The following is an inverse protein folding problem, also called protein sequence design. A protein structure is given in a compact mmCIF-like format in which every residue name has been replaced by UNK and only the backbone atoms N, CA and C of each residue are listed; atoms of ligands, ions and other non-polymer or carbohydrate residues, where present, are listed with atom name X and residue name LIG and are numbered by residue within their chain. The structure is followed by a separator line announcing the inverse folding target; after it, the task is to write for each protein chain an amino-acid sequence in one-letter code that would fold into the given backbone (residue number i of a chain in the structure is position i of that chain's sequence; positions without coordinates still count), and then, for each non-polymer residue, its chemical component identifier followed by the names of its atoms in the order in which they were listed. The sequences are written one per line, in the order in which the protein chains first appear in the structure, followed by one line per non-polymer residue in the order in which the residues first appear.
data_IF_512614071601
#
_entry.id   IF_512614071601
#
_cell.length_a   1.000
_cell.length_b   1.000
_cell.length_c   1.000
_cell.angle_alpha   90.00
_cell.angle_beta   90.00
_cell.angle_gamma   90.00
#
_symmetry.space_group_name_H-M   'P 1'
#
loop_
_entity.id
_entity.type
_entity.pdbx_description
1 polymer ?
#
# COMPACT_ATOMS: atom_id res chain seq x y z
N UNK A 1 15.74 3.72 8.16
CA UNK A 1 15.46 3.75 6.54
C UNK A 1 13.75 3.14 6.64
N UNK A 2 13.57 3.74 5.30
CA UNK A 2 11.53 3.60 4.87
C UNK A 2 11.69 3.53 3.65
N UNK A 3 10.59 3.46 3.27
CA UNK A 3 9.76 3.57 1.88
C UNK A 3 9.05 4.71 1.83
N UNK A 4 8.69 5.17 0.43
CA UNK A 4 7.40 6.18 -0.12
C UNK A 4 6.39 5.28 -0.58
N UNK A 5 5.50 5.57 -0.74
CA UNK A 5 4.33 4.61 -1.16
C UNK A 5 3.22 5.64 -1.64
N UNK A 6 2.26 5.47 -2.44
CA UNK A 6 0.85 6.28 -3.12
C UNK A 6 0.04 5.05 -2.63
N UNK A 7 -0.86 5.71 -2.09
CA UNK A 7 -1.96 5.00 -1.56
C UNK A 7 -3.30 5.29 -3.29
N UNK A 8 -4.16 4.42 -3.36
CA UNK A 8 -5.21 4.66 -4.48
C UNK A 8 -6.21 4.14 -4.38
N UNK A 9 -7.51 4.64 -3.92
CA UNK A 9 -8.51 3.72 -3.65
C UNK A 9 -9.75 4.23 -5.25
N UNK A 10 -10.30 2.84 -5.53
CA UNK A 10 -11.15 2.62 -6.39
C UNK A 10 -12.37 2.77 -6.00
N UNK A 11 -12.92 3.56 -6.81
CA UNK A 11 -14.37 3.86 -6.13
C UNK A 11 -15.07 2.69 -6.86
N UNK A 12 -16.08 2.09 -5.86
CA UNK A 12 -17.07 1.14 -6.54
C UNK A 12 -17.90 1.41 -7.33
N UNK A 13 -18.94 2.18 -6.87
CA UNK A 13 -20.02 3.21 -8.27
C UNK A 13 -19.92 3.58 -9.34
N UNK A 14 -18.74 4.61 -9.28
CA UNK A 14 -17.98 5.00 -10.82
C UNK A 14 -16.92 4.46 -11.13
N UNK A 15 -16.27 3.25 -10.88
CA UNK A 15 -15.17 2.27 -11.30
C UNK A 15 -13.85 3.68 -11.44
N UNK A 16 -13.79 4.94 -10.60
CA UNK A 16 -13.00 5.31 -10.97
C UNK A 16 -12.08 5.56 -9.61
N UNK A 17 -10.66 5.57 -10.07
CA UNK A 17 -9.53 6.03 -9.39
C UNK A 17 -9.34 7.19 -8.39
N UNK A 18 -8.98 7.31 -7.16
CA UNK A 18 -8.81 8.39 -6.63
C UNK A 18 -7.22 9.41 -7.00
N UNK A 19 -7.48 10.24 -6.89
CA UNK A 19 -6.10 10.98 -6.46
C UNK A 19 -4.91 10.34 -5.51
N UNK A 20 -3.71 10.31 -5.27
CA UNK A 20 -2.60 9.28 -4.89
C UNK A 20 -3.04 9.99 -3.18
N UNK A 21 -2.76 9.41 -2.43
CA UNK A 21 -2.09 10.01 -0.92
C UNK A 21 -0.98 9.41 -1.19
N UNK A 22 0.11 9.91 0.02
CA UNK A 22 1.05 9.99 0.24
C UNK A 22 1.44 9.31 1.48
N UNK A 23 2.07 8.41 1.34
CA UNK A 23 2.45 7.26 2.39
C UNK A 23 4.14 7.14 2.68
N UNK A 24 4.55 6.84 4.17
CA UNK A 24 5.56 6.48 4.33
C UNK A 24 6.00 5.13 5.01
N UNK A 25 6.46 3.87 4.69
CA UNK A 25 6.58 2.75 5.37
C UNK A 25 7.82 2.90 6.15
N UNK A 26 7.59 2.95 7.52
CA UNK A 26 8.93 2.78 8.36
C UNK A 26 9.01 1.59 8.99
N UNK A 27 10.12 0.64 9.26
CA UNK A 27 9.99 -0.53 9.97
C UNK A 27 11.29 -0.56 10.75
N UNK A 28 11.07 -1.64 11.99
CA UNK A 28 12.13 -1.86 12.78
C UNK A 28 13.38 -2.96 11.60
N UNK A 29 12.64 -3.69 10.81
CA UNK A 29 13.41 -4.38 10.44
C UNK A 29 13.97 -4.85 8.63
N UNK A 30 14.44 -3.32 8.24
CA UNK A 30 15.41 -3.14 6.67
C UNK A 30 16.38 -2.73 7.74
N UNK A 31 16.91 -4.42 8.35
CA UNK A 31 18.49 -4.77 8.54
C UNK A 31 19.05 -4.10 7.92
N UNK A 32 20.85 -4.45 8.53
CA UNK A 32 21.38 -4.10 7.54
C UNK A 32 21.79 -5.24 6.76
N UNK A 33 21.38 -6.52 6.60
CA UNK A 33 21.49 -7.70 5.90
C UNK A 33 20.53 -7.27 4.91
N UNK A 34 20.23 -6.90 4.28
CA UNK A 34 19.11 -6.69 3.29
C UNK A 34 19.81 -6.19 1.66
N UNK A 35 21.23 -6.85 1.37
CA UNK A 35 21.93 -5.74 0.60
C UNK A 35 21.02 -4.66 -0.52
N UNK A 36 21.43 -3.99 -0.89
CA UNK A 36 21.13 -2.99 -2.01
C UNK A 36 20.13 -3.38 -3.24
N UNK A 37 18.97 -3.89 -2.96
CA UNK A 37 17.88 -4.15 -3.93
C UNK A 37 16.54 -3.21 -3.69
N UNK A 38 16.41 -2.63 -4.05
CA UNK A 38 14.99 -1.72 -3.64
C UNK A 38 13.93 -2.51 -4.09
N UNK A 39 12.98 -2.82 -3.25
CA UNK A 39 12.12 -3.74 -3.68
C UNK A 39 10.75 -3.23 -3.30
N UNK A 40 10.00 -2.96 -4.70
CA UNK A 40 8.56 -2.72 -4.79
C UNK A 40 7.63 -3.92 -4.17
N UNK A 41 6.92 -3.37 -3.79
CA UNK A 41 5.48 -3.92 -3.18
C UNK A 41 4.04 -3.21 -3.60
N UNK A 42 3.53 -4.09 -3.78
CA UNK A 42 1.92 -3.96 -3.96
C UNK A 42 1.41 -4.64 -2.88
N UNK A 43 0.40 -3.32 -2.22
CA UNK A 43 -0.32 -4.05 -1.17
C UNK A 43 -1.93 -3.65 -1.28
N UNK A 44 -2.78 -4.45 -1.33
CA UNK A 44 -4.15 -4.17 -1.52
C UNK A 44 -4.83 -4.76 -0.37
N UNK A 45 -5.59 -3.69 -0.08
CA UNK A 45 -6.63 -3.37 1.32
C UNK A 45 -8.18 -4.46 0.24
N UNK A 46 -8.24 -5.16 1.15
CA UNK A 46 -9.41 -6.33 0.57
C UNK A 46 -10.73 -6.38 1.71
N UNK A 47 -10.79 -5.56 2.93
CA UNK A 47 -11.70 -5.22 3.91
C UNK A 47 -12.58 -3.80 3.97
N UNK A 48 -13.19 -3.51 4.19
CA UNK A 48 -13.81 -2.24 4.61
C UNK A 48 -12.66 -1.61 6.30
N UNK A 49 -12.58 -2.52 7.04
CA UNK A 49 -11.43 -2.12 8.03
C UNK A 49 -10.51 -1.90 7.78
N UNK A 50 -9.62 -2.78 7.14
CA UNK A 50 -8.58 -2.28 6.09
C UNK A 50 -8.03 -1.02 5.50
N UNK A 51 -9.08 -0.51 4.82
CA UNK A 51 -9.90 0.62 3.68
C UNK A 51 -9.71 1.85 5.13
N UNK A 52 -10.68 1.28 6.13
CA UNK A 52 -11.00 2.74 7.60
C UNK A 52 -9.43 3.16 8.33
N UNK A 53 -8.20 2.23 8.36
CA UNK A 53 -7.49 2.30 8.80
C UNK A 53 -6.17 3.12 7.99
N UNK A 54 -6.26 2.94 6.59
CA UNK A 54 -6.00 3.70 5.49
C UNK A 54 -6.32 4.73 5.75
N UNK A 55 -7.30 5.57 6.47
CA UNK A 55 -7.74 6.96 6.94
C UNK A 55 -7.08 7.69 7.72
N UNK A 56 -6.90 6.38 9.06
CA UNK A 56 -5.84 6.96 9.46
C UNK A 56 -4.72 7.67 9.99
N UNK A 57 -3.97 8.04 10.70
CA UNK A 57 -2.82 8.60 10.78
C UNK A 57 -1.62 7.71 10.64
N UNK A 58 -1.66 6.35 11.48
CA UNK A 58 -0.74 5.72 11.21
C UNK A 58 -1.46 4.08 11.76
N UNK A 59 -0.36 2.94 11.19
CA UNK A 59 -0.86 1.55 11.82
C UNK A 59 -0.14 0.64 11.53
N UNK A 60 -0.15 -0.41 12.23
CA UNK A 60 1.45 -1.23 12.07
C UNK A 60 0.72 -2.66 11.08
N UNK A 61 1.43 -3.37 10.39
CA UNK A 61 1.11 -4.20 9.64
C UNK A 61 1.27 -5.71 10.57
N UNK A 62 0.56 -6.32 10.51
CA UNK A 62 0.48 -7.26 11.34
C UNK A 62 0.59 -7.47 12.92
N UNK A 63 0.04 -5.90 13.46
CA UNK A 63 -0.11 -5.69 14.90
C UNK A 63 -1.72 -5.48 14.86
N UNK A 64 -1.69 -4.40 13.64
CA UNK A 64 -3.59 -3.72 13.98
C UNK A 64 -4.45 -4.14 13.03
N UNK A 65 -3.73 -5.25 11.91
CA UNK A 65 -4.57 -5.55 10.88
C UNK A 65 -3.97 -6.75 10.37
N UNK A 66 -4.48 -7.80 9.61
CA UNK A 66 -4.52 -9.34 9.62
C UNK A 66 -3.43 -8.49 7.98
N UNK A 67 -2.26 -9.71 7.92
CA UNK A 67 -1.52 -9.50 6.21
C UNK A 67 -1.21 -10.66 6.07
N UNK A 68 -1.67 -11.26 4.14
CA UNK A 68 -1.07 -12.22 3.65
C UNK A 68 -0.42 -11.93 2.62
N UNK A 69 0.28 -12.50 2.04
CA UNK A 69 1.42 -13.13 0.78
C UNK A 69 0.96 -13.94 -0.39
N UNK A 70 0.52 -13.11 -1.70
CA UNK A 70 0.52 -13.80 -2.43
C UNK A 70 1.01 -15.18 -2.84
N UNK A 71 0.40 -15.98 -4.00
CA UNK A 71 1.02 -17.07 -4.45
C UNK A 71 2.30 -17.19 -4.86
N UNK A 72 2.81 -15.84 -5.86
CA UNK A 72 4.00 -15.70 -6.65
C UNK A 72 5.11 -15.26 -5.53
N UNK A 73 5.06 -14.95 -4.28
CA UNK A 73 6.31 -14.47 -3.35
C UNK A 73 6.96 -15.86 -2.61
N UNK A 74 7.63 -16.31 -3.48
CA UNK A 74 8.83 -17.45 -3.04
C UNK A 74 8.45 -18.59 -2.36
N UNK A 75 8.84 -20.28 -3.07
CA UNK A 75 9.16 -21.27 -2.14
C UNK A 75 7.68 -21.75 -1.09
N UNK A 76 6.96 -22.76 -1.26
CA UNK A 76 6.25 -23.34 -0.53
C UNK A 76 4.60 -23.63 -1.28
N UNK A 77 4.73 -24.05 -2.10
CA UNK A 77 3.10 -24.57 -2.74
C UNK A 77 2.39 -25.71 -1.57
N UNK A 78 3.56 -26.20 -0.18
CA UNK A 78 3.23 -27.14 0.69
C UNK A 78 3.37 -26.69 2.09
N UNK A 79 2.95 -25.27 2.20
CA UNK A 79 2.83 -24.54 3.43
C UNK A 79 1.49 -23.55 3.67
N UNK A 80 1.55 -22.98 2.68
CA UNK A 80 0.09 -21.89 1.87
C UNK A 80 -1.18 -23.10 2.68
N UNK A 81 -1.15 -22.92 3.75
CA UNK A 81 -2.34 -23.35 4.04
C UNK A 81 -3.91 -22.30 3.96
N UNK A 82 -4.46 -22.77 2.62
CA UNK A 82 -5.70 -21.98 2.79
C UNK A 82 -5.33 -20.17 2.65
N UNK A 83 -5.08 -20.12 1.79
CA UNK A 83 -4.06 -18.76 1.84
C UNK A 83 -5.46 -17.35 2.35
N UNK A 84 -5.68 -17.18 3.28
CA UNK A 84 -6.33 -16.34 4.21
C UNK A 84 -7.12 -15.83 3.39
N UNK A 85 -8.35 -15.98 2.84
CA UNK A 85 -9.58 -15.74 1.95
C UNK A 85 -9.89 -13.93 2.66
N UNK A 86 -9.66 -13.84 3.91
CA UNK A 86 -10.66 -12.89 4.78
C UNK A 86 -8.81 -12.00 5.32
N UNK A 87 -7.71 -11.77 4.65
CA UNK A 87 -7.02 -11.20 5.22
C UNK A 87 -7.11 -9.10 5.15
N UNK A 88 -7.20 -8.61 5.61
CA UNK A 88 -7.43 -7.71 5.13
C UNK A 88 -6.28 -6.65 4.31
N UNK A 89 -5.36 -7.22 4.64
CA UNK A 89 -4.09 -6.64 3.56
C UNK A 89 -3.76 -8.28 2.14
N UNK A 90 -3.77 -8.18 1.18
CA UNK A 90 -2.81 -8.90 0.47
C UNK A 90 -1.38 -8.02 0.00
N UNK A 91 -0.46 -8.72 0.28
CA UNK A 91 0.95 -7.92 -0.40
C UNK A 91 1.61 -9.05 -1.53
N UNK A 92 1.89 -8.22 -3.02
CA UNK A 92 2.51 -8.94 -4.49
C UNK A 92 3.80 -7.61 -4.19
N UNK A 93 5.01 -8.75 -4.43
CA UNK A 93 6.43 -8.10 -4.97
C UNK A 93 6.50 -8.32 -6.43
N UNK A 94 6.99 -7.19 -6.89
CA UNK A 94 7.14 -7.52 -8.62
C UNK A 94 8.80 -8.25 -8.74
N UNK A 95 9.50 -8.05 -7.40
CA UNK A 95 11.00 -8.87 -7.60
C UNK A 95 10.18 -10.20 -7.31
N UNK A 96 11.56 -11.56 -8.65
CA UNK A 96 11.53 -12.55 -8.13
C UNK A 96 12.33 -12.85 -7.23
N UNK A 97 12.03 -13.52 -6.20
CA UNK A 97 12.72 -13.91 -5.02
C UNK A 97 12.94 -13.70 -3.91
N UNK A 98 12.56 -12.39 -3.93
CA UNK A 98 12.83 -11.48 -2.42
C UNK A 98 11.95 -11.73 -1.53
N UNK A 99 11.04 -12.43 -1.29
CA UNK A 99 10.18 -12.40 -0.30
C UNK A 99 10.60 -13.37 1.06
N UNK A 100 11.36 -14.02 0.43
CA UNK A 100 12.26 -15.70 1.61
C UNK A 100 13.21 -14.81 2.46
N UNK A 101 12.75 -12.99 3.09
CA UNK A 101 13.25 -12.38 4.18
C UNK A 101 12.43 -10.53 4.15
N UNK A 102 11.71 -10.61 3.40
CA UNK A 102 10.74 -9.36 3.75
C UNK A 102 10.00 -9.37 4.57
N UNK A 103 9.79 -9.27 5.98
CA UNK A 103 8.89 -9.27 6.73
C UNK A 103 8.30 -7.86 6.49
N UNK A 104 7.05 -7.26 6.45
CA UNK A 104 6.23 -6.70 6.18
C UNK A 104 5.68 -6.31 8.01
N UNK A 105 5.68 -7.03 8.64
CA UNK A 105 5.20 -7.70 9.72
C UNK A 105 6.31 -6.55 11.20
N UNK A 106 5.35 -5.77 11.81
CA UNK A 106 5.65 -4.62 12.82
C UNK A 106 6.33 -3.39 11.52
N UNK A 107 5.92 -3.42 10.70
CA UNK A 107 6.33 -1.82 9.75
C UNK A 107 5.06 -1.28 10.48
N UNK A 108 5.08 0.21 10.32
CA UNK A 108 4.49 1.17 10.81
C UNK A 108 4.15 1.66 9.21
N UNK A 109 3.01 2.08 9.04
CA UNK A 109 2.59 2.70 7.75
C UNK A 109 1.96 4.09 8.06
N UNK A 110 2.42 5.03 7.81
CA UNK A 110 2.03 6.47 8.40
C UNK A 110 1.47 7.28 6.93
N UNK A 111 0.70 8.23 7.18
CA UNK A 111 0.56 9.62 6.43
C UNK A 111 2.06 10.42 6.02
N UNK A 112 2.22 10.64 4.79
CA UNK A 112 2.82 11.85 4.65
C UNK A 112 2.48 13.00 4.44
N UNK A 113 1.97 13.53 5.69
CA UNK A 113 1.14 14.72 5.46
C UNK A 113 1.70 16.00 4.98
N UNK A 114 3.15 16.20 5.15
CA UNK A 114 4.03 17.13 4.00
C UNK A 114 4.41 16.78 2.43
N UNK A 115 4.52 15.58 2.06
CA UNK A 115 4.41 15.51 0.84
C UNK A 115 3.12 15.52 0.24
N UNK A 116 1.59 14.98 1.05
CA UNK A 116 0.33 15.41 0.43
C UNK A 116 0.11 16.97 0.77
N UNK A 117 0.54 18.13 1.48
CA UNK A 117 0.52 19.30 1.51
C UNK A 117 1.31 19.70 0.20
N UNK A 118 2.40 19.51 0.03
CA UNK A 118 3.40 20.03 -1.11
C UNK A 118 3.00 19.22 -2.44
N UNK A 119 1.99 18.70 -2.89
CA UNK A 119 1.77 17.76 -3.34
C UNK A 119 0.84 19.02 -3.80
N UNK A 120 -0.71 18.78 -3.18
CA UNK A 120 -1.91 19.29 -3.69
C UNK A 120 -1.85 20.91 -3.00
N UNK A 121 -0.88 21.46 -2.70
CA UNK A 121 -0.40 22.95 -2.48
C UNK A 121 -1.42 23.62 -1.13
N UNK A 122 -1.73 22.59 -0.03
CA UNK A 122 -3.00 22.75 1.19
C UNK A 122 -2.98 21.32 1.73
N UNK A 123 -3.39 21.93 3.37
CA UNK A 123 -3.44 20.79 4.16
C UNK A 123 -4.61 19.54 3.40
N UNK A 124 -4.36 18.69 3.49
CA UNK A 124 -5.46 17.73 3.02
C UNK A 124 -5.27 16.28 3.80
N UNK A 125 -6.59 15.78 4.29
CA UNK A 125 -6.48 14.51 4.64
C UNK A 125 -6.28 13.02 3.89
N UNK A 126 -5.87 11.75 4.04
CA UNK A 126 -6.03 10.89 3.09
C UNK A 126 -7.89 10.62 2.79
N UNK A 127 -8.76 11.13 4.21
CA UNK A 127 -10.23 11.31 3.72
C UNK A 127 -10.43 12.39 1.89
N UNK A 128 -9.87 13.30 2.28
CA UNK A 128 -10.32 14.45 1.41
C UNK A 128 -9.76 14.20 0.43
N UNK A 129 -8.52 13.03 -0.15
CA UNK A 129 -7.99 12.57 -1.17
C UNK A 129 -9.07 11.58 -1.61
N UNK A 130 -9.02 10.61 -1.00
CA UNK A 130 -9.81 9.05 -0.92
C UNK A 130 -11.01 8.82 -1.37
N UNK A 131 -11.52 9.45 0.10
CA UNK A 131 -12.98 9.20 -0.21
C UNK A 131 -14.25 10.54 -0.70
N UNK A 132 -13.78 12.03 -0.10
CA UNK A 132 -14.57 13.25 -0.71
C UNK A 132 -13.66 13.40 -1.66
N UNK A 133 -13.28 13.28 -2.27
CA UNK A 133 -12.33 13.45 -3.89
C UNK A 133 -12.25 14.93 -3.65
N UNK A 134 -11.82 15.98 -2.81
CA UNK A 134 -11.87 17.19 -2.79
C UNK A 134 -10.75 17.86 -3.17
N UNK A 135 -9.80 17.27 -4.10
CA UNK A 135 -8.61 17.53 -4.51
C UNK A 135 -8.33 17.19 -5.79
N UNK A 136 -7.23 17.60 -6.43
CA UNK A 136 -7.26 17.14 -7.99
C UNK A 136 -5.54 17.55 -8.21
N UNK A 137 -4.95 16.42 -9.12
CA UNK A 137 -3.63 17.02 -9.32
C UNK A 137 -3.47 16.60 -11.30
N UNK A 138 -3.22 17.12 -11.94
CA UNK A 138 -3.21 17.00 -13.57
C UNK A 138 -2.02 16.20 -13.12
N UNK A 139 -0.36 16.07 -12.36
CA UNK A 139 0.23 15.04 -12.04
C UNK A 139 0.02 13.70 -12.05
N UNK A 140 -1.10 13.60 -11.20
CA UNK A 140 -1.77 12.18 -10.99
C UNK A 140 -1.91 11.36 -12.23
N UNK A 141 -2.24 12.17 -13.68
CA UNK A 141 -3.07 11.76 -14.86
C UNK A 141 -2.56 9.98 -15.53
N UNK A 142 -1.17 10.43 -15.18
CA UNK A 142 -0.33 9.27 -15.75
C UNK A 142 -0.34 7.91 -14.98
N UNK A 143 -0.38 7.92 -13.29
CA UNK A 143 -0.41 7.23 -12.68
C UNK A 143 -1.53 6.47 -12.49
N UNK A 144 -2.73 7.35 -12.96
CA UNK A 144 -4.10 6.39 -12.80
C UNK A 144 -4.22 5.96 -14.14
N UNK A 145 -3.84 6.62 -15.29
CA UNK A 145 -3.63 5.79 -16.48
C UNK A 145 -2.74 4.30 -16.32
N UNK A 146 -1.98 4.23 -15.77
CA UNK A 146 -1.56 3.11 -15.50
C UNK A 146 -2.06 1.90 -15.29
N UNK A 147 -2.60 2.64 -13.71
CA UNK A 147 -3.32 1.70 -13.01
C UNK A 147 -4.29 1.21 -13.68
N UNK A 148 -5.10 1.58 -14.42
CA UNK A 148 -6.43 1.54 -15.32
C UNK A 148 -6.06 0.36 -16.29
N UNK A 149 -4.86 0.41 -17.64
CA UNK A 149 -4.60 -0.24 -17.60
C UNK A 149 -3.95 -1.74 -17.13
N UNK A 150 -3.40 -1.57 -16.34
CA UNK A 150 -3.32 -3.05 -15.39
C UNK A 150 -3.82 -3.46 -15.24
N UNK A 151 -5.90 -3.23 -14.88
CA UNK A 151 -6.64 -4.04 -14.50
C UNK A 151 -7.50 -4.64 -15.60
N UNK A 152 -7.50 -4.21 -17.04
CA UNK A 152 -8.30 -4.66 -18.06
C UNK A 152 -7.40 -6.07 -18.18
#
# INVERSE_FOLDING_TARGET
DGGSGVLVARDEETGKWSEPAFYVLGGLSFGAQFGGEASEVIIMAMTQGALEKLYSSSFKLGGDISYAVGPHGGAGVEGATSANLNADFLSFSRSRGVYLGISLEGSLISVDDDANEAYYGKKVRPVDILVTKSVKNKHSDGLRQAIMTAIK
#
